data_IF_771540340288
#
_entry.id   IF_771540340288
#
_cell.length_a   1.000
_cell.length_b   1.000
_cell.length_c   1.000
_cell.angle_alpha   90.00
_cell.angle_beta   90.00
_cell.angle_gamma   90.00
#
_symmetry.space_group_name_H-M   'P 1'
#
loop_
_entity.id
_entity.type
_entity.pdbx_description
1 polymer ?
#
# COMPACT_ATOMS: atom_id res chain seq x y z
N UNK A 1 -7.20 -20.86 -17.58
CA UNK A 1 -7.14 -19.83 -17.23
C UNK A 1 -7.88 -18.97 -18.54
N UNK A 2 -9.19 -19.08 -18.32
CA UNK A 2 -10.29 -18.20 -18.97
C UNK A 2 -9.73 -16.76 -18.75
N UNK A 3 -9.99 -16.30 -19.07
CA UNK A 3 -10.33 -15.05 -18.71
C UNK A 3 -11.51 -14.39 -18.84
N UNK A 4 -11.85 -14.52 -17.24
CA UNK A 4 -13.63 -13.85 -16.95
C UNK A 4 -13.91 -12.58 -16.41
N UNK A 5 -14.35 -11.98 -17.02
CA UNK A 5 -15.08 -10.41 -16.79
C UNK A 5 -14.82 -10.30 -15.84
N UNK A 6 -13.91 -9.12 -15.37
CA UNK A 6 -13.60 -9.02 -13.78
C UNK A 6 -12.11 -8.33 -13.59
N UNK A 7 -11.18 -8.76 -13.99
CA UNK A 7 -9.54 -8.12 -13.90
C UNK A 7 -9.63 -6.65 -13.81
N UNK A 8 -9.63 -5.74 -12.82
CA UNK A 8 -9.53 -4.08 -13.12
C UNK A 8 -8.00 -3.83 -12.61
N UNK A 9 -7.24 -4.96 -12.14
CA UNK A 9 -5.77 -4.81 -11.63
C UNK A 9 -4.87 -5.82 -11.89
N UNK A 10 -3.35 -5.58 -12.26
CA UNK A 10 -2.67 -6.85 -12.13
C UNK A 10 -1.26 -6.57 -11.28
N UNK A 11 -1.40 -5.79 -9.89
CA UNK A 11 -0.17 -5.23 -9.20
C UNK A 11 0.84 -6.57 -9.14
N UNK A 12 0.74 -7.40 -9.07
CA UNK A 12 1.63 -8.39 -8.82
C UNK A 12 2.35 -8.96 -10.50
N UNK A 13 1.32 -8.77 -11.58
CA UNK A 13 1.69 -9.68 -13.24
C UNK A 13 0.75 -10.95 -12.96
N UNK A 14 0.73 -11.56 -13.77
CA UNK A 14 -0.35 -12.66 -14.88
C UNK A 14 0.75 -14.23 -15.43
N UNK A 15 0.46 -15.25 -14.97
CA UNK A 15 1.15 -16.24 -15.76
C UNK A 15 2.41 -16.92 -15.26
N UNK A 16 3.19 -17.54 -16.19
CA UNK A 16 4.42 -17.70 -16.11
C UNK A 16 5.61 -17.26 -15.52
N UNK A 17 5.42 -15.60 -15.60
CA UNK A 17 6.60 -14.71 -15.05
C UNK A 17 5.42 -14.07 -13.70
N UNK A 18 4.55 -14.10 -13.45
CA UNK A 18 3.99 -13.42 -11.97
C UNK A 18 5.34 -12.94 -11.09
N UNK A 19 4.96 -11.95 -10.26
CA UNK A 19 5.57 -11.56 -9.38
C UNK A 19 6.20 -12.81 -8.44
N UNK A 20 7.34 -13.68 -7.92
CA UNK A 20 8.05 -14.92 -7.34
C UNK A 20 7.07 -14.56 -5.88
N UNK A 21 7.44 -13.11 -5.56
CA UNK A 21 6.85 -12.59 -4.32
C UNK A 21 5.30 -12.30 -3.88
N UNK A 22 4.09 -12.78 -5.03
CA UNK A 22 3.30 -12.49 -4.33
C UNK A 22 2.59 -13.33 -3.19
N UNK A 23 2.55 -14.41 -3.12
CA UNK A 23 2.09 -15.16 -1.79
C UNK A 23 2.61 -14.10 -0.27
N UNK A 24 4.27 -14.18 -0.52
CA UNK A 24 4.54 -13.56 0.94
C UNK A 24 3.86 -12.30 1.34
N UNK A 25 4.51 -11.13 -0.42
CA UNK A 25 3.69 -10.08 -0.08
C UNK A 25 2.57 -9.49 0.87
N UNK A 26 1.69 -10.73 0.12
CA UNK A 26 0.38 -10.44 0.64
C UNK A 26 0.07 -10.86 2.25
N UNK A 27 0.45 -12.00 2.97
CA UNK A 27 0.33 -12.33 3.90
C UNK A 27 1.56 -11.06 4.99
N UNK A 28 2.44 -10.69 4.64
CA UNK A 28 2.85 -8.88 4.97
C UNK A 28 1.90 -8.34 5.13
N UNK A 29 1.22 -7.67 4.11
CA UNK A 29 0.60 -6.43 3.90
C UNK A 29 -0.58 -6.59 4.56
N UNK A 30 -1.04 -7.63 4.70
CA UNK A 30 -2.34 -8.02 5.59
C UNK A 30 -2.37 -8.07 7.04
N UNK A 31 -1.48 -8.50 7.32
CA UNK A 31 -0.41 -8.24 8.71
C UNK A 31 -0.11 -7.06 9.03
N UNK A 32 0.52 -6.84 8.53
CA UNK A 32 0.92 -5.34 8.74
C UNK A 32 0.28 -4.54 8.80
N UNK A 33 -0.65 -3.95 7.52
CA UNK A 33 -1.38 -3.21 7.66
C UNK A 33 -2.84 -3.31 8.84
N UNK A 34 -3.41 -4.38 9.02
CA UNK A 34 -4.14 -5.19 9.90
C UNK A 34 -3.49 -4.27 11.33
N UNK A 35 -2.47 -4.31 11.99
CA UNK A 35 -2.16 -3.88 13.01
C UNK A 35 -1.88 -2.47 12.85
N UNK A 36 -1.68 -1.81 11.71
CA UNK A 36 -1.36 -0.69 11.91
C UNK A 36 -2.89 0.14 12.13
N UNK A 37 -3.99 -0.68 11.00
CA UNK A 37 -5.16 0.76 11.24
C UNK A 37 -6.11 -0.11 12.70
N UNK A 38 -5.85 -0.73 13.51
CA UNK A 38 -6.12 -0.97 14.68
C UNK A 38 -5.76 -0.84 15.61
N UNK A 39 -4.26 -0.84 15.57
CA UNK A 39 -3.44 0.21 16.81
C UNK A 39 -3.71 1.67 16.20
N UNK A 40 -3.59 1.93 15.52
CA UNK A 40 -3.49 3.79 15.52
C UNK A 40 -4.85 4.55 14.88
N UNK A 41 -5.45 5.76 14.88
CA UNK A 41 -5.82 6.52 13.91
C UNK A 41 -4.94 7.86 13.40
N UNK A 42 -4.51 7.81 12.11
CA UNK A 42 -3.51 7.75 11.53
C UNK A 42 -4.11 9.18 10.92
N UNK A 43 -3.71 10.41 11.01
CA UNK A 43 -3.81 11.92 10.85
C UNK A 43 -2.80 12.62 10.46
N UNK A 44 -2.77 13.77 9.74
CA UNK A 44 -1.78 14.56 9.14
C UNK A 44 -1.17 14.98 9.96
N UNK A 45 0.29 15.49 9.74
CA UNK A 45 1.09 16.00 10.58
C UNK A 45 1.08 17.58 10.25
N UNK A 46 0.84 18.25 11.24
CA UNK A 46 0.95 19.91 10.87
C UNK A 46 1.72 20.40 10.12
N UNK A 47 0.84 21.20 9.44
CA UNK A 47 1.99 21.79 7.81
C UNK A 47 2.26 20.65 7.00
N UNK A 48 2.28 19.02 7.10
CA UNK A 48 2.15 18.25 6.18
C UNK A 48 0.99 17.76 5.46
N UNK A 49 0.01 18.72 4.82
CA UNK A 49 -0.87 17.55 4.06
C UNK A 49 -0.35 16.56 3.27
N UNK A 50 -1.21 15.70 2.83
CA UNK A 50 -1.10 14.59 2.06
C UNK A 50 -1.21 14.98 0.81
N UNK A 51 -0.38 14.85 -0.07
CA UNK A 51 -0.86 14.86 -1.64
C UNK A 51 -0.39 13.54 -2.30
N UNK A 52 -0.96 13.29 -2.92
CA UNK A 52 -0.81 11.80 -3.74
C UNK A 52 -0.13 12.12 -5.08
N UNK A 53 0.47 13.34 -4.92
CA UNK A 53 1.34 13.00 -6.81
C UNK A 53 2.64 12.46 -6.79
N UNK A 54 2.63 11.72 -7.90
CA UNK A 54 3.63 10.77 -8.09
C UNK A 54 4.90 11.36 -8.73
N UNK A 55 5.62 10.49 -8.71
CA UNK A 55 7.12 10.46 -9.26
C UNK A 55 7.84 9.32 -9.42
N UNK A 56 8.19 9.63 -10.59
CA UNK A 56 8.56 8.19 -11.46
C UNK A 56 10.39 8.29 -10.86
N UNK A 57 10.72 7.14 -10.15
CA UNK A 57 11.99 6.56 -9.83
C UNK A 57 12.62 5.27 -10.54
N UNK A 58 12.68 4.16 -9.61
CA UNK A 58 13.10 2.78 -9.83
C UNK A 58 11.43 2.22 -9.73
N UNK A 59 10.41 2.74 -9.27
CA UNK A 59 9.21 2.69 -9.03
C UNK A 59 8.57 3.84 -8.93
N UNK A 60 7.33 4.04 -9.04
CA UNK A 60 6.11 4.62 -9.01
C UNK A 60 6.15 5.38 -7.14
N UNK A 61 6.81 6.20 -6.85
CA UNK A 61 6.92 6.73 -5.27
C UNK A 61 6.46 8.03 -5.33
N UNK A 62 5.31 8.19 -4.10
CA UNK A 62 5.33 9.67 -3.31
C UNK A 62 5.89 10.68 -3.60
N UNK A 63 5.41 11.82 -4.37
CA UNK A 63 6.25 12.85 -4.97
C UNK A 63 7.10 13.76 -3.78
N UNK A 64 6.03 13.85 -2.55
CA UNK A 64 6.57 14.56 -1.62
C UNK A 64 6.13 13.10 -0.58
N UNK A 65 7.25 12.77 0.51
CA UNK A 65 7.16 12.14 1.48
C UNK A 65 6.20 11.78 2.64
N UNK A 66 4.81 10.57 2.64
CA UNK A 66 4.14 10.66 3.72
C UNK A 66 4.77 11.30 5.04
N UNK A 67 4.48 11.96 5.77
CA UNK A 67 4.57 12.26 7.09
C UNK A 67 3.33 12.34 8.32
N UNK A 68 2.81 10.97 8.34
CA UNK A 68 2.12 10.71 9.54
C UNK A 68 2.06 10.84 10.81
N UNK A 69 1.09 11.17 11.13
CA UNK A 69 0.83 11.31 12.61
C UNK A 69 0.08 10.38 13.30
N UNK A 70 0.74 9.38 13.78
CA UNK A 70 0.33 8.38 14.60
C UNK A 70 -0.55 8.53 15.99
N UNK A 71 -2.08 8.43 16.62
CA UNK A 71 -2.09 8.18 18.10
C UNK A 71 -2.83 6.98 17.83
N UNK A 72 -2.34 6.52 18.88
CA UNK A 72 -2.91 4.81 19.54
C UNK A 72 -4.13 5.14 19.85
N UNK A 73 -5.35 4.02 19.33
CA UNK A 73 -6.73 4.13 19.45
C UNK A 73 -7.22 3.62 21.42
N UNK A 74 -5.93 3.00 21.47
CA UNK A 74 -6.17 2.24 23.21
C UNK A 74 -5.42 2.67 23.63
N UNK A 75 -5.53 3.34 24.88
CA UNK A 75 -4.70 3.93 26.17
C UNK A 75 -4.21 2.65 26.84
#
# INVERSE_FOLDING_TARGET
MTGTKGIRMMPFGVGRRICAGLSIAMLHLEYFVANMVREFEWKEAPGYEVSFEEKLEFTTVMKEPLRPRLVPRRS
#
